data_IF_743102775412
#
_entry.id   IF_743102775412
#
_cell.length_a   1.000
_cell.length_b   1.000
_cell.length_c   1.000
_cell.angle_alpha   90.00
_cell.angle_beta   90.00
_cell.angle_gamma   90.00
#
_symmetry.space_group_name_H-M   'P 1'
#
loop_
_entity.id
_entity.type
_entity.pdbx_description
1 polymer ?
#
# COMPACT_ATOMS: atom_id res chain seq x y z
N UNK A 1 -0.87 39.25 -78.74
CA UNK A 1 -1.39 37.68 -78.67
C UNK A 1 -0.27 36.97 -77.77
N UNK A 2 1.02 37.11 -77.73
CA UNK A 2 1.99 36.18 -77.02
C UNK A 2 2.16 37.03 -75.38
N UNK A 3 2.03 38.38 -75.28
CA UNK A 3 2.48 39.18 -74.62
C UNK A 3 1.04 39.01 -73.36
N UNK A 4 0.14 39.08 -73.94
CA UNK A 4 -1.14 39.12 -73.23
C UNK A 4 -1.43 37.85 -72.64
N UNK A 5 -1.25 36.99 -72.51
CA UNK A 5 -0.94 35.27 -72.11
C UNK A 5 0.30 35.22 -71.15
N UNK A 6 1.26 36.13 -71.12
CA UNK A 6 2.19 35.83 -70.14
C UNK A 6 1.97 36.75 -69.29
N UNK A 7 1.02 37.97 -68.76
CA UNK A 7 0.76 38.12 -67.67
C UNK A 7 0.00 37.48 -66.54
N UNK A 8 -1.18 36.59 -67.23
CA UNK A 8 -1.67 35.74 -66.37
C UNK A 8 -1.11 34.39 -65.93
N UNK A 9 -0.25 34.37 -67.15
CA UNK A 9 0.57 33.02 -66.23
C UNK A 9 1.57 33.51 -65.21
N UNK A 10 2.14 34.88 -65.24
CA UNK A 10 2.65 35.10 -64.44
C UNK A 10 2.17 35.61 -62.84
N UNK A 11 1.15 36.02 -62.85
CA UNK A 11 -0.06 36.08 -61.77
C UNK A 11 -0.28 34.93 -61.26
N UNK A 12 -0.71 33.45 -61.96
CA UNK A 12 -0.71 32.18 -61.52
C UNK A 12 0.28 31.75 -61.07
N UNK A 13 1.48 31.92 -61.31
CA UNK A 13 2.47 31.47 -60.80
C UNK A 13 2.84 31.86 -59.39
N UNK A 14 2.91 33.57 -59.22
CA UNK A 14 2.88 34.01 -58.11
C UNK A 14 1.81 33.48 -57.04
N UNK A 15 0.36 33.05 -57.63
CA UNK A 15 -0.45 33.18 -56.40
C UNK A 15 -0.22 31.32 -56.01
N UNK A 16 0.25 30.75 -56.81
CA UNK A 16 0.66 29.23 -56.68
C UNK A 16 1.76 28.87 -55.22
N UNK A 17 3.10 30.09 -56.07
CA UNK A 17 3.75 29.82 -54.80
C UNK A 17 3.77 30.64 -53.48
N UNK A 18 2.75 31.65 -53.41
CA UNK A 18 2.21 32.14 -52.14
C UNK A 18 1.01 31.12 -51.48
N UNK A 19 0.71 30.46 -52.34
CA UNK A 19 -0.51 29.27 -51.50
C UNK A 19 0.45 28.58 -51.62
N UNK A 20 1.66 27.63 -51.63
CA UNK A 20 2.25 26.60 -51.44
C UNK A 20 3.54 27.40 -50.28
N UNK A 21 3.58 28.37 -50.01
CA UNK A 21 4.76 28.83 -48.87
C UNK A 21 3.37 29.09 -48.13
N UNK A 22 2.11 29.75 -47.72
CA UNK A 22 1.17 29.95 -46.79
C UNK A 22 0.51 28.29 -46.02
N UNK A 23 0.57 27.27 -47.54
CA UNK A 23 0.17 26.24 -46.80
C UNK A 23 1.59 25.39 -45.30
N UNK A 24 2.87 25.89 -46.48
CA UNK A 24 3.81 25.14 -46.18
C UNK A 24 3.99 25.74 -44.54
N UNK A 25 3.68 26.97 -44.28
CA UNK A 25 3.90 27.62 -42.62
C UNK A 25 2.65 27.10 -41.95
N UNK A 26 1.14 26.96 -42.30
CA UNK A 26 0.56 26.60 -41.63
C UNK A 26 0.92 25.03 -41.58
N UNK A 27 0.85 23.91 -42.32
CA UNK A 27 1.24 22.70 -41.99
C UNK A 27 2.40 22.58 -41.02
N UNK A 28 3.61 23.55 -41.09
CA UNK A 28 4.39 24.02 -39.90
C UNK A 28 4.19 23.97 -38.48
N UNK A 29 3.35 25.21 -38.56
CA UNK A 29 2.29 25.57 -37.28
C UNK A 29 1.32 24.26 -36.75
N UNK A 30 0.88 23.70 -37.51
CA UNK A 30 -0.14 22.67 -36.91
C UNK A 30 0.62 21.41 -36.86
N UNK A 31 2.13 21.25 -37.44
CA UNK A 31 2.73 20.03 -37.06
C UNK A 31 3.38 20.23 -35.07
N UNK A 32 3.83 21.54 -35.21
CA UNK A 32 4.33 21.53 -33.93
C UNK A 32 3.55 21.99 -32.39
N UNK A 33 2.19 22.56 -32.93
CA UNK A 33 0.77 22.50 -32.49
C UNK A 33 0.40 20.75 -31.61
N UNK A 34 0.67 19.94 -33.08
CA UNK A 34 -0.07 18.80 -32.76
C UNK A 34 0.87 17.49 -32.18
N UNK A 35 2.28 18.24 -31.82
CA UNK A 35 3.49 17.69 -30.90
C UNK A 35 3.71 17.83 -30.18
N UNK A 36 3.26 19.11 -29.41
CA UNK A 36 3.03 20.27 -28.08
C UNK A 36 2.10 19.28 -27.00
N UNK A 37 0.47 19.19 -27.90
CA UNK A 37 -0.25 18.67 -27.66
C UNK A 37 -0.24 17.10 -26.82
N UNK A 38 0.55 16.46 -28.12
CA UNK A 38 1.02 14.68 -27.70
C UNK A 38 1.91 14.94 -26.80
N UNK A 39 2.96 15.94 -26.77
CA UNK A 39 3.61 15.65 -24.88
C UNK A 39 2.68 16.24 -23.84
N UNK A 40 2.22 17.31 -23.92
CA UNK A 40 1.43 17.68 -22.93
C UNK A 40 0.12 16.57 -22.23
N UNK A 41 -0.41 15.84 -22.97
CA UNK A 41 -1.25 15.02 -22.97
C UNK A 41 -0.33 13.39 -22.27
N UNK A 42 0.66 13.13 -22.98
CA UNK A 42 1.62 12.21 -22.13
C UNK A 42 2.08 12.45 -20.80
N UNK A 43 2.29 13.46 -20.49
CA UNK A 43 2.51 14.28 -19.29
C UNK A 43 1.49 14.12 -17.90
N UNK A 44 0.13 14.21 -18.80
CA UNK A 44 -1.04 14.69 -17.90
C UNK A 44 -1.46 13.28 -17.87
N UNK A 45 -1.12 12.22 -18.46
CA UNK A 45 -1.84 10.65 -18.31
C UNK A 45 -0.68 10.37 -17.36
N UNK A 46 0.62 10.35 -17.88
CA UNK A 46 1.72 9.89 -16.69
C UNK A 46 1.55 10.61 -15.02
N UNK A 47 0.95 11.87 -15.23
CA UNK A 47 0.45 12.30 -13.74
C UNK A 47 -0.80 11.44 -13.11
N UNK A 48 -1.43 11.09 -14.12
CA UNK A 48 -3.12 10.80 -13.50
C UNK A 48 -2.34 9.20 -13.31
N UNK A 49 -2.16 8.43 -13.76
CA UNK A 49 -1.28 6.91 -13.25
C UNK A 49 -0.94 6.85 -12.32
N UNK A 50 0.16 8.22 -11.81
CA UNK A 50 0.77 8.33 -11.03
C UNK A 50 0.39 8.50 -9.50
N UNK A 51 -0.57 9.62 -9.59
CA UNK A 51 -1.94 9.93 -8.96
C UNK A 51 -2.66 8.83 -8.32
N UNK A 52 -2.61 8.11 -9.14
CA UNK A 52 -4.15 6.69 -8.73
C UNK A 52 -2.95 5.73 -7.79
N UNK A 53 -1.32 5.66 -8.38
CA UNK A 53 -0.84 4.97 -7.63
C UNK A 53 -0.60 4.82 -6.03
N UNK A 54 -0.41 6.32 -5.82
CA UNK A 54 -0.05 7.21 -4.97
C UNK A 54 -1.30 6.98 -3.94
N UNK A 55 -2.49 7.28 -4.38
CA UNK A 55 -4.00 7.28 -3.72
C UNK A 55 -3.89 5.50 -3.46
N UNK A 56 -3.96 4.51 -4.46
CA UNK A 56 -4.27 3.24 -4.30
C UNK A 56 -3.53 3.34 -2.46
N UNK A 57 -1.71 3.47 -2.47
CA UNK A 57 -1.05 2.77 -1.76
C UNK A 57 -1.08 3.66 -0.58
N UNK A 58 -1.98 5.27 -0.12
CA UNK A 58 -2.26 5.76 0.82
C UNK A 58 -3.59 4.91 1.12
N UNK A 59 -4.36 4.53 0.36
CA UNK A 59 -5.47 3.89 1.42
C UNK A 59 -4.98 2.34 1.65
N UNK A 60 -3.62 1.64 1.05
CA UNK A 60 -3.68 0.31 1.61
C UNK A 60 -2.75 0.79 2.78
N UNK A 61 -2.09 1.93 3.15
CA UNK A 61 -1.26 2.50 4.49
C UNK A 61 -2.18 2.56 5.69
N UNK A 62 -3.16 3.62 5.14
CA UNK A 62 -4.49 3.91 5.95
C UNK A 62 -5.31 2.21 6.82
N UNK A 63 -5.87 1.91 5.82
CA UNK A 63 -6.18 0.59 6.19
C UNK A 63 -5.31 -0.24 7.17
N UNK A 64 -4.09 -0.75 6.65
CA UNK A 64 -2.96 -1.63 7.69
C UNK A 64 -2.74 -1.11 8.92
N UNK A 65 -2.22 0.50 8.89
CA UNK A 65 -2.38 1.09 10.28
C UNK A 65 -3.60 0.97 11.43
N UNK A 66 -4.93 1.10 10.73
CA UNK A 66 -5.83 1.08 11.42
C UNK A 66 -6.03 -0.25 12.32
N UNK A 67 -5.65 -1.29 10.99
CA UNK A 67 -5.90 -2.76 11.64
C UNK A 67 -4.96 -3.15 12.54
N UNK A 68 -3.90 -2.79 12.47
CA UNK A 68 -2.53 -2.76 13.21
C UNK A 68 -2.81 -2.25 14.91
N UNK A 69 -3.18 -1.00 14.47
CA UNK A 69 -3.69 -0.04 16.07
C UNK A 69 -4.82 -1.48 16.68
N UNK A 70 -5.58 -1.24 15.86
CA UNK A 70 -6.93 -1.65 16.66
C UNK A 70 -6.28 -3.15 16.95
N UNK A 71 -5.52 -4.18 16.63
CA UNK A 71 -4.88 -5.30 17.42
C UNK A 71 -4.05 -5.29 18.34
N UNK A 72 -3.60 -3.91 18.13
CA UNK A 72 -3.04 -3.68 19.47
C UNK A 72 -3.26 -3.23 20.50
N UNK A 73 -4.94 -2.33 20.57
CA UNK A 73 -5.28 -2.02 21.48
C UNK A 73 -5.27 -3.47 22.15
N UNK A 74 -6.41 -4.37 21.64
CA UNK A 74 -6.98 -5.50 21.70
C UNK A 74 -5.70 -6.19 22.99
N UNK A 75 -4.81 -6.19 22.34
CA UNK A 75 -3.72 -6.85 22.72
C UNK A 75 -3.48 -5.90 24.22
N UNK A 76 -3.42 -4.74 23.76
CA UNK A 76 -3.49 -4.23 25.89
C UNK A 76 -4.26 -4.34 26.53
N UNK A 77 -5.60 -4.71 26.25
CA UNK A 77 -6.68 -4.54 26.68
C UNK A 77 -6.20 -6.36 27.58
N UNK A 78 -6.57 -7.11 26.42
CA UNK A 78 -6.31 -8.47 27.30
C UNK A 78 -4.71 -8.47 28.44
N UNK A 79 -3.74 -7.72 28.14
CA UNK A 79 -2.57 -7.68 29.23
C UNK A 79 -3.25 -7.24 30.38
N UNK A 80 -4.19 -5.72 30.48
CA UNK A 80 -4.70 -5.21 31.22
C UNK A 80 -5.60 -6.52 32.18
N UNK A 81 -5.85 -7.08 31.29
CA UNK A 81 -7.24 -7.71 32.23
C UNK A 81 -6.86 -9.21 32.81
N UNK A 82 -5.45 -9.43 32.28
CA UNK A 82 -4.68 -10.69 32.67
C UNK A 82 -3.77 -10.02 34.21
N UNK A 83 -3.66 -8.91 33.59
CA UNK A 83 -2.55 -8.13 35.02
C UNK A 83 -3.98 -7.83 36.29
N UNK A 84 -4.77 -7.78 36.27
CA UNK A 84 -5.85 -7.22 36.76
C UNK A 84 -6.09 -8.03 37.58
N UNK A 85 -6.01 -9.62 36.96
CA UNK A 85 -6.91 -10.96 37.06
C UNK A 85 -7.89 -11.22 36.92
N UNK A 86 -8.30 -10.21 35.74
CA UNK A 86 -9.76 -10.62 35.66
C UNK A 86 -10.00 -11.93 34.65
N UNK A 87 -8.48 -12.03 33.50
CA UNK A 87 -8.71 -13.09 32.80
C UNK A 87 -7.21 -13.92 33.36
N UNK A 88 -7.27 -14.98 32.64
CA UNK A 88 -5.69 -15.61 32.95
C UNK A 88 -5.82 -16.64 31.75
N UNK A 89 -4.57 -16.49 31.19
CA UNK A 89 -3.44 -17.05 30.67
C UNK A 89 -3.54 -18.87 31.28
N UNK A 90 -3.51 -19.76 29.76
CA UNK A 90 -3.82 -21.00 30.51
C UNK A 90 -2.68 -21.59 29.45
N UNK A 91 -1.72 -22.54 29.98
CA UNK A 91 -1.33 -23.49 29.08
C UNK A 91 -1.77 -24.89 28.98
N UNK A 92 -1.47 -25.58 28.16
CA UNK A 92 -2.14 -26.96 27.83
C UNK A 92 -0.98 -27.50 28.24
N UNK A 93 -1.24 -28.25 29.54
CA UNK A 93 0.15 -29.15 30.24
C UNK A 93 -0.41 -30.89 30.81
N UNK A 94 0.49 -31.38 30.19
CA UNK A 94 0.15 -32.86 30.56
C UNK A 94 1.43 -33.39 31.55
N UNK A 95 0.87 -33.50 32.96
CA UNK A 95 1.66 -33.85 34.13
C UNK A 95 1.64 -35.45 34.02
N UNK A 96 2.79 -35.79 33.78
CA UNK A 96 2.92 -37.29 33.48
C UNK A 96 3.92 -37.87 34.95
N UNK A 97 3.09 -37.72 36.46
CA UNK A 97 3.27 -38.57 37.33
C UNK A 97 2.20 -38.66 38.58
N UNK A 98 1.32 -39.65 38.89
CA UNK A 98 1.15 -39.57 40.31
C UNK A 98 2.35 -39.61 41.13
N UNK A 99 2.02 -38.61 41.86
CA UNK A 99 2.83 -38.35 43.31
C UNK A 99 3.32 -40.25 43.89
N UNK A 100 4.19 -40.64 44.63
CA UNK A 100 4.39 -42.44 44.92
C UNK A 100 3.52 -41.74 46.37
N UNK A 101 2.26 -43.03 46.32
CA UNK A 101 1.60 -43.29 47.20
C UNK A 101 2.28 -43.59 49.10
N UNK A 102 3.48 -42.73 48.90
CA UNK A 102 4.01 -43.07 50.38
C UNK A 102 3.53 -42.41 50.99
N UNK A 103 2.94 -42.53 52.50
CA UNK A 103 2.60 -41.49 53.38
C UNK A 103 3.40 -40.60 53.91
N UNK A 104 4.28 -39.80 53.31
CA UNK A 104 4.66 -38.53 53.89
C UNK A 104 4.15 -37.51 54.77
N UNK A 105 4.24 -37.57 56.13
CA UNK A 105 4.18 -36.49 57.02
C UNK A 105 2.89 -35.33 55.96
N UNK A 106 1.72 -35.62 56.52
CA UNK A 106 0.47 -34.46 55.66
C UNK A 106 0.86 -32.95 56.18
N UNK A 107 1.68 -32.10 55.89
CA UNK A 107 1.78 -30.60 56.10
C UNK A 107 1.32 -30.47 54.36
N UNK A 108 0.02 -29.73 54.42
CA UNK A 108 -0.56 -29.35 53.36
C UNK A 108 -0.05 -27.94 53.58
N UNK A 109 1.42 -28.16 52.30
CA UNK A 109 1.91 -26.57 52.04
C UNK A 109 0.99 -25.39 51.90
N UNK A 110 0.84 -24.34 52.15
CA UNK A 110 0.12 -23.38 51.55
C UNK A 110 0.88 -22.51 50.74
N UNK A 111 0.54 -23.25 49.30
CA UNK A 111 1.81 -22.78 48.77
C UNK A 111 0.51 -22.16 47.45
N UNK A 112 1.08 -20.48 46.63
CA UNK A 112 0.41 -19.88 46.24
C UNK A 112 -0.10 -20.72 44.72
N UNK A 113 -1.02 -20.39 44.54
CA UNK A 113 -1.81 -20.96 43.27
C UNK A 113 -0.62 -21.38 42.04
N UNK A 114 -0.81 -22.13 41.53
CA UNK A 114 -0.08 -22.48 40.00
C UNK A 114 -0.05 -21.30 39.37
N UNK A 115 0.86 -20.53 38.97
CA UNK A 115 0.56 -19.35 37.90
C UNK A 115 2.29 -19.60 37.19
N UNK A 116 1.39 -19.11 35.82
CA UNK A 116 2.97 -18.73 34.70
C UNK A 116 4.02 -17.53 34.94
N UNK A 117 4.95 -18.19 35.03
CA UNK A 117 6.12 -16.82 35.52
C UNK A 117 5.84 -15.64 34.81
N UNK A 118 6.13 -14.36 35.83
CA UNK A 118 5.88 -12.93 34.97
C UNK A 118 6.66 -12.84 32.93
N UNK A 119 7.68 -13.32 33.27
CA UNK A 119 8.36 -13.34 31.59
C UNK A 119 7.37 -14.32 30.68
N UNK A 120 7.17 -15.32 30.91
CA UNK A 120 6.11 -16.44 29.81
C UNK A 120 4.79 -15.15 29.57
N UNK A 121 4.36 -14.33 30.21
CA UNK A 121 2.71 -13.34 30.19
C UNK A 121 3.26 -12.42 29.42
N UNK A 122 4.78 -11.42 29.97
CA UNK A 122 5.11 -10.45 28.61
C UNK A 122 5.12 -10.71 27.53
N UNK A 123 6.32 -11.86 27.48
CA UNK A 123 6.50 -12.82 26.41
C UNK A 123 5.19 -12.96 25.14
N UNK A 124 4.45 -13.97 25.79
CA UNK A 124 3.04 -13.77 25.03
C UNK A 124 2.38 -13.17 24.29
N UNK A 125 2.33 -11.62 25.36
CA UNK A 125 1.75 -10.41 24.56
C UNK A 125 2.57 -9.48 23.84
N UNK A 126 3.95 -9.63 23.89
CA UNK A 126 4.94 -9.25 22.96
C UNK A 126 4.76 -10.25 22.14
N UNK A 127 4.82 -11.05 21.45
CA UNK A 127 4.62 -12.46 20.73
C UNK A 127 3.53 -12.27 19.77
N UNK A 128 2.25 -11.80 20.70
CA UNK A 128 1.28 -11.26 19.76
C UNK A 128 0.84 -9.92 18.90
N UNK A 129 2.28 -8.98 19.47
CA UNK A 129 1.98 -7.74 18.80
C UNK A 129 3.25 -7.73 17.71
N UNK A 130 4.07 -8.60 17.57
CA UNK A 130 4.79 -9.19 16.76
C UNK A 130 4.25 -10.06 15.44
N UNK A 131 3.24 -11.08 16.19
CA UNK A 131 2.02 -11.51 14.86
C UNK A 131 1.20 -10.50 14.28
N UNK A 132 0.68 -9.71 14.94
CA UNK A 132 -0.10 -8.20 14.60
C UNK A 132 0.94 -7.95 13.34
N UNK A 133 1.85 -7.13 13.72
CA UNK A 133 2.65 -6.54 12.91
C UNK A 133 2.97 -7.11 11.80
N UNK A 134 3.81 -8.60 11.51
CA UNK A 134 3.71 -9.19 10.62
C UNK A 134 2.42 -9.52 9.90
N UNK A 135 1.70 -9.79 10.31
CA UNK A 135 0.69 -10.10 9.64
C UNK A 135 0.11 -8.55 8.52
N UNK A 136 0.06 -7.60 9.26
CA UNK A 136 -0.38 -6.74 7.98
C UNK A 136 0.57 -6.33 7.44
N UNK A 137 2.16 -6.41 7.73
CA UNK A 137 2.91 -6.42 6.76
C UNK A 137 2.67 -6.88 5.53
N UNK A 138 2.44 -8.34 5.67
CA UNK A 138 2.41 -9.26 4.43
C UNK A 138 1.59 -8.77 4.39
N UNK A 139 -0.09 -8.62 4.22
CA UNK A 139 -1.47 -8.23 3.85
C UNK A 139 -0.75 -7.03 2.94
N UNK A 140 -0.54 -6.10 3.85
CA UNK A 140 0.13 -4.84 2.91
C UNK A 140 0.94 -4.91 1.66
N UNK A 141 1.98 -5.50 2.09
CA UNK A 141 2.86 -6.18 0.55
C UNK A 141 2.10 -7.02 -0.16
N UNK A 142 1.10 -7.61 0.00
CA UNK A 142 0.15 -8.19 -1.02
C UNK A 142 -0.55 -7.54 -1.88
N UNK A 143 -1.94 -6.56 -1.25
CA UNK A 143 -2.00 -5.45 -1.71
C UNK A 143 -1.63 -4.53 -2.58
N UNK A 144 -0.37 -4.26 -2.24
CA UNK A 144 0.68 -3.29 -2.84
C UNK A 144 0.91 -4.01 -4.27
N UNK A 145 1.35 -5.27 -4.01
CA UNK A 145 1.71 -6.07 -4.98
C UNK A 145 0.53 -6.24 -6.04
N UNK A 146 -0.87 -6.27 -5.66
CA UNK A 146 -1.90 -6.52 -6.69
C UNK A 146 -2.55 -5.33 -6.96
N UNK A 147 -2.85 -3.75 -6.31
CA UNK A 147 -3.54 -2.68 -6.59
C UNK A 147 -2.45 -1.83 -7.15
N UNK A 148 -0.84 -1.79 -7.16
CA UNK A 148 0.02 -0.35 -7.53
C UNK A 148 0.76 -1.58 -8.69
N UNK A 149 1.15 -2.67 -8.37
CA UNK A 149 2.02 -3.28 -9.36
C UNK A 149 1.81 -3.83 -10.58
N UNK A 150 0.45 -4.67 -10.21
CA UNK A 150 0.02 -5.83 -11.34
C UNK A 150 -1.09 -4.93 -12.07
N UNK A 151 -1.48 -3.49 -12.12
CA UNK A 151 -2.17 -2.83 -12.72
C UNK A 151 -1.39 -2.14 -13.72
#
# INVERSE_FOLDING_TARGET
>A
MLRDALFPLLVCLVAWLGFDILEGQRDAARRERDSALSEVSGLREAARISGERLADRDAIDLQRTQELNHARTENDDLRRAVDDGRQRLRINATCSAPVPASAGTSGLADAGAAELAADARSDYFTLRDQLALSKQMILGLQDHMRRVCLR
#
